data_IF_017216219216
#
_entry.id   IF_017216219216
#
_cell.length_a   1.000
_cell.length_b   1.000
_cell.length_c   1.000
_cell.angle_alpha   90.00
_cell.angle_beta   90.00
_cell.angle_gamma   90.00
#
_symmetry.space_group_name_H-M   'P 1'
#
loop_
_entity.id
_entity.type
_entity.pdbx_description
1 polymer ?
#
# COMPACT_ATOMS: atom_id res chain seq x y z
N UNK A 1 21.20 3.29 -20.56
CA UNK A 1 20.30 2.49 -21.13
C UNK A 1 18.60 2.84 -20.85
N UNK A 2 18.04 2.99 -22.22
CA UNK A 2 17.15 2.86 -22.42
C UNK A 2 15.89 2.28 -22.11
N UNK A 3 14.95 2.55 -21.63
CA UNK A 3 13.51 1.19 -20.99
C UNK A 3 13.01 0.51 -21.93
N UNK A 4 13.72 0.83 -23.32
CA UNK A 4 12.89 -0.69 -24.39
C UNK A 4 13.68 -1.90 -24.62
N UNK A 5 14.72 -2.10 -24.28
CA UNK A 5 15.06 -3.45 -23.99
C UNK A 5 14.76 -4.28 -23.29
N UNK A 6 14.14 -3.80 -21.99
CA UNK A 6 13.27 -4.95 -21.06
C UNK A 6 12.24 -5.38 -21.33
N UNK A 7 11.35 -4.69 -22.52
CA UNK A 7 10.13 -4.93 -23.08
C UNK A 7 10.15 -5.57 -24.31
N UNK A 8 11.05 -6.30 -24.78
CA UNK A 8 11.32 -6.68 -25.98
C UNK A 8 11.71 -8.45 -25.75
N UNK A 9 10.86 -9.34 -26.68
CA UNK A 9 11.06 -10.21 -26.70
C UNK A 9 12.71 -10.53 -27.33
N UNK A 10 12.97 -11.67 -27.26
CA UNK A 10 14.72 -12.06 -27.20
C UNK A 10 14.77 -13.52 -28.16
N UNK A 11 15.70 -13.28 -28.77
CA UNK A 11 16.17 -14.26 -29.78
C UNK A 11 17.80 -14.19 -29.73
N UNK A 12 18.04 -15.56 -29.21
CA UNK A 12 19.66 -15.78 -28.80
C UNK A 12 19.75 -16.85 -29.84
N UNK A 13 20.88 -16.12 -30.71
CA UNK A 13 21.11 -17.07 -32.03
C UNK A 13 22.52 -18.59 -31.42
N UNK A 14 22.65 -19.27 -32.03
CA UNK A 14 23.83 -20.34 -31.65
C UNK A 14 24.66 -19.63 -31.56
N UNK A 15 25.44 -18.85 -32.87
CA UNK A 15 26.60 -17.78 -33.02
C UNK A 15 26.90 -17.07 -31.55
N UNK A 16 26.00 -16.78 -30.77
CA UNK A 16 25.95 -15.78 -29.83
C UNK A 16 25.10 -14.61 -30.14
N UNK A 17 24.98 -14.48 -31.33
CA UNK A 17 24.10 -13.23 -31.59
C UNK A 17 22.97 -12.72 -30.95
N UNK A 18 22.20 -11.48 -30.75
CA UNK A 18 21.10 -11.31 -29.99
C UNK A 18 20.19 -10.28 -30.96
N UNK A 19 18.90 -10.91 -31.31
CA UNK A 19 17.77 -9.90 -31.43
C UNK A 19 16.74 -9.72 -30.65
N UNK A 20 16.44 -8.60 -29.97
CA UNK A 20 15.59 -7.99 -29.30
C UNK A 20 14.31 -7.39 -30.54
N UNK A 21 12.91 -7.22 -30.26
CA UNK A 21 12.22 -6.96 -30.95
C UNK A 21 10.80 -7.18 -30.67
N UNK A 22 9.80 -7.41 -31.22
CA UNK A 22 8.60 -8.19 -30.58
C UNK A 22 8.47 -8.87 -31.53
N UNK A 23 8.38 -9.91 -31.30
CA UNK A 23 7.93 -11.77 -32.15
C UNK A 23 6.16 -11.47 -32.87
N UNK A 24 5.76 -11.98 -33.83
CA UNK A 24 4.93 -11.78 -34.53
C UNK A 24 4.35 -12.95 -34.37
N UNK A 25 4.63 -13.81 -34.82
CA UNK A 25 4.34 -15.22 -34.62
C UNK A 25 4.42 -16.03 -33.39
N UNK A 26 3.81 -16.98 -33.86
CA UNK A 26 4.20 -18.02 -32.12
C UNK A 26 5.88 -18.75 -32.25
N UNK A 27 6.40 -18.51 -31.04
CA UNK A 27 7.39 -19.19 -30.97
C UNK A 27 8.02 -20.48 -31.11
N UNK A 28 6.72 -21.42 -31.50
CA UNK A 28 6.94 -22.96 -31.69
C UNK A 28 7.18 -22.68 -33.52
N UNK A 29 6.98 -21.77 -34.57
CA UNK A 29 7.18 -21.59 -35.60
C UNK A 29 8.40 -22.18 -36.12
N UNK A 30 8.26 -23.09 -37.45
CA UNK A 30 9.28 -23.07 -38.21
C UNK A 30 10.77 -21.83 -38.36
N UNK A 31 9.86 -20.86 -39.05
CA UNK A 31 10.23 -19.87 -38.91
C UNK A 31 10.44 -18.46 -38.25
N UNK A 32 10.59 -17.98 -37.23
CA UNK A 32 10.14 -16.96 -36.54
C UNK A 32 10.62 -15.62 -36.84
N UNK A 33 9.56 -14.75 -36.87
CA UNK A 33 9.24 -12.94 -37.48
C UNK A 33 8.89 -12.46 -36.37
N UNK A 34 10.31 -11.45 -35.88
CA UNK A 34 10.64 -10.56 -35.00
C UNK A 34 10.52 -8.85 -35.59
N UNK A 35 9.87 -8.43 -35.28
CA UNK A 35 10.05 -7.20 -35.62
C UNK A 35 10.81 -5.86 -33.86
N UNK A 36 11.73 -5.47 -34.94
CA UNK A 36 12.97 -4.93 -34.35
C UNK A 36 12.36 -3.37 -33.52
N UNK A 37 13.06 -2.36 -32.72
CA UNK A 37 12.62 -1.17 -32.35
C UNK A 37 12.27 -0.59 -33.48
N UNK A 38 13.15 -0.27 -34.19
CA UNK A 38 13.54 0.11 -35.79
C UNK A 38 12.48 0.23 -36.74
N UNK A 39 11.81 -0.91 -36.53
CA UNK A 39 10.22 -1.34 -37.22
C UNK A 39 11.03 -2.49 -38.34
N UNK A 40 12.14 -2.91 -38.61
CA UNK A 40 12.22 -3.95 -39.49
C UNK A 40 11.98 -5.01 -38.83
N UNK A 41 11.16 -6.12 -39.97
CA UNK A 41 11.10 -7.18 -39.63
C UNK A 41 12.04 -8.12 -40.10
N UNK A 42 12.39 -9.09 -38.89
CA UNK A 42 13.84 -10.18 -39.41
C UNK A 42 13.09 -11.98 -39.10
N UNK A 43 12.88 -12.47 -40.62
CA UNK A 43 12.48 -13.86 -40.75
C UNK A 43 13.81 -14.61 -40.24
N UNK A 44 14.06 -15.39 -38.97
CA UNK A 44 14.83 -16.48 -38.50
C UNK A 44 14.39 -17.45 -38.39
N UNK A 45 14.96 -18.75 -38.48
CA UNK A 45 14.48 -19.98 -38.39
C UNK A 45 14.93 -20.37 -37.48
N UNK A 46 14.09 -21.18 -36.71
CA UNK A 46 13.56 -21.71 -34.92
C UNK A 46 15.54 -22.41 -35.24
N UNK A 47 16.09 -23.24 -35.95
CA UNK A 47 16.79 -24.20 -35.99
C UNK A 47 18.10 -22.98 -35.26
N UNK A 48 18.43 -21.89 -35.91
CA UNK A 48 19.54 -20.98 -35.43
C UNK A 48 19.40 -20.11 -34.46
N UNK A 49 17.93 -20.97 -33.44
CA UNK A 49 17.95 -20.15 -32.05
C UNK A 49 18.24 -20.66 -31.04
N UNK A 50 19.16 -20.48 -30.04
CA UNK A 50 19.38 -20.95 -28.99
C UNK A 50 18.64 -21.23 -27.79
N UNK A 51 17.86 -20.09 -28.07
CA UNK A 51 16.81 -19.42 -26.82
C UNK A 51 16.04 -18.73 -27.29
N UNK A 52 14.46 -18.35 -27.00
CA UNK A 52 13.50 -17.46 -27.50
C UNK A 52 13.06 -17.19 -25.73
N UNK A 53 12.99 -15.96 -25.76
CA UNK A 53 12.23 -15.15 -24.67
C UNK A 53 11.26 -14.22 -24.65
N UNK A 54 10.18 -14.78 -24.62
CA UNK A 54 8.81 -14.17 -25.02
C UNK A 54 8.34 -13.26 -23.46
N UNK A 55 8.39 -11.94 -23.45
CA UNK A 55 8.30 -11.09 -22.25
C UNK A 55 6.59 -11.18 -21.45
N UNK A 56 5.80 -11.40 -22.42
CA UNK A 56 4.51 -11.59 -22.31
C UNK A 56 4.39 -12.77 -21.02
N UNK A 57 5.07 -14.10 -21.75
CA UNK A 57 5.04 -15.31 -20.82
C UNK A 57 5.32 -14.95 -19.67
N UNK A 58 6.98 -14.15 -19.56
CA UNK A 58 7.44 -14.06 -18.22
C UNK A 58 6.41 -13.61 -17.24
N UNK A 59 6.11 -12.16 -17.54
CA UNK A 59 4.43 -11.19 -16.82
C UNK A 59 3.84 -12.05 -16.44
N UNK A 60 3.50 -13.09 -17.17
CA UNK A 60 2.07 -14.04 -16.68
C UNK A 60 2.36 -14.82 -15.62
N UNK A 61 4.08 -15.76 -16.20
CA UNK A 61 3.97 -16.35 -15.24
C UNK A 61 4.53 -16.03 -14.07
N UNK A 62 4.97 -14.49 -13.54
CA UNK A 62 5.40 -13.73 -12.41
C UNK A 62 3.95 -13.51 -11.73
N UNK A 63 3.05 -13.58 -12.31
CA UNK A 63 1.86 -12.87 -11.90
C UNK A 63 1.08 -14.31 -11.54
N UNK A 64 1.19 -15.54 -11.83
CA UNK A 64 0.45 -16.56 -11.26
C UNK A 64 1.74 -16.98 -10.29
N UNK A 65 2.80 -16.57 -10.28
CA UNK A 65 3.88 -16.93 -8.70
C UNK A 65 3.17 -16.37 -7.57
N UNK A 66 3.13 -14.95 -7.70
CA UNK A 66 2.96 -13.96 -6.96
C UNK A 66 1.60 -14.37 -6.50
N UNK A 67 0.42 -14.73 -7.32
CA UNK A 67 -0.39 -15.03 -6.71
C UNK A 67 -1.00 -16.40 -6.00
N UNK A 68 -0.21 -17.07 -5.93
CA UNK A 68 0.15 -18.10 -5.60
C UNK A 68 0.52 -18.60 -3.73
N UNK A 69 0.74 -16.94 -3.93
CA UNK A 69 1.63 -17.24 -2.92
C UNK A 69 0.74 -15.55 -1.57
N UNK A 70 0.90 -15.64 -0.14
CA UNK A 70 0.59 -14.38 0.83
C UNK A 70 1.51 -13.68 0.91
N UNK A 71 0.97 -12.40 1.36
CA UNK A 71 2.46 -11.41 1.91
C UNK A 71 2.71 -11.76 3.02
N UNK A 72 3.96 -12.51 3.30
CA UNK A 72 4.57 -13.17 4.50
C UNK A 72 5.94 -13.45 4.14
N UNK A 73 6.72 -13.28 4.95
CA UNK A 73 8.46 -13.24 4.39
C UNK A 73 9.17 -14.75 3.87
N UNK A 74 8.14 -16.01 4.36
CA UNK A 74 8.48 -16.77 3.84
C UNK A 74 8.20 -17.31 1.97
N UNK A 75 7.00 -16.25 1.95
CA UNK A 75 6.45 -16.29 0.25
C UNK A 75 7.92 -15.76 -0.54
N UNK A 76 7.77 -14.37 0.07
CA UNK A 76 8.30 -13.76 -0.66
C UNK A 76 10.18 -14.02 -0.73
N UNK A 77 10.28 -14.85 0.15
CA UNK A 77 12.19 -15.58 0.23
C UNK A 77 11.69 -16.86 -0.93
N UNK A 78 10.95 -17.31 -1.27
CA UNK A 78 10.56 -18.34 -2.28
C UNK A 78 9.67 -17.83 -3.86
N UNK A 79 9.19 -16.83 -3.82
CA UNK A 79 8.98 -15.86 -4.85
C UNK A 79 10.75 -15.19 -5.45
N UNK A 80 11.32 -14.70 -4.58
CA UNK A 80 12.52 -14.06 -5.38
C UNK A 80 13.73 -14.97 -5.77
N UNK A 81 13.30 -16.09 -5.14
CA UNK A 81 14.11 -17.55 -5.68
C UNK A 81 13.86 -17.77 -7.04
N UNK A 82 12.58 -17.82 -7.62
CA UNK A 82 11.78 -18.46 -8.73
C UNK A 82 11.85 -17.58 -9.80
N UNK A 83 12.35 -16.18 -9.31
CA UNK A 83 12.95 -14.74 -9.88
C UNK A 83 14.11 -15.28 -10.59
N UNK A 84 15.17 -15.25 -9.91
CA UNK A 84 16.35 -15.76 -9.52
C UNK A 84 17.18 -16.66 -10.80
N UNK A 85 15.97 -17.64 -10.65
CA UNK A 85 16.06 -19.07 -11.58
C UNK A 85 15.68 -18.68 -13.00
N UNK A 86 14.30 -17.74 -13.39
CA UNK A 86 14.12 -16.89 -14.40
C UNK A 86 14.42 -15.42 -15.32
N UNK A 87 16.03 -15.41 -14.46
CA UNK A 87 16.93 -14.05 -14.30
C UNK A 87 15.89 -12.78 -14.27
N UNK A 88 14.86 -12.72 -13.60
CA UNK A 88 13.92 -11.32 -13.28
C UNK A 88 14.64 -11.19 -12.13
N UNK A 89 16.36 -10.66 -12.16
CA UNK A 89 16.90 -10.39 -10.91
C UNK A 89 16.80 -9.00 -10.49
N UNK A 90 15.44 -7.90 -10.88
CA UNK A 90 15.42 -6.92 -10.18
C UNK A 90 13.88 -7.83 -9.36
N UNK A 91 12.83 -7.78 -10.17
CA UNK A 91 12.06 -8.74 -9.01
C UNK A 91 12.04 -9.59 -7.93
N UNK A 92 13.49 -10.59 -8.00
CA UNK A 92 14.46 -11.26 -7.38
C UNK A 92 14.25 -10.36 -6.03
N UNK A 93 15.42 -8.91 -6.64
CA UNK A 93 15.33 -8.44 -5.19
C UNK A 93 14.78 -7.31 -4.65
N UNK A 94 13.80 -7.38 -5.35
CA UNK A 94 12.52 -6.34 -4.55
C UNK A 94 11.70 -7.37 -3.62
N UNK A 95 11.42 -8.73 -4.00
CA UNK A 95 11.14 -9.59 -3.05
C UNK A 95 11.83 -9.95 -1.74
N UNK A 96 13.26 -9.76 -1.95
CA UNK A 96 14.29 -10.03 -0.94
C UNK A 96 14.18 -8.95 0.11
N UNK A 97 13.95 -7.65 -0.51
CA UNK A 97 13.92 -5.97 0.49
C UNK A 97 12.72 -6.44 1.19
N UNK A 98 11.34 -6.62 0.37
CA UNK A 98 10.56 -7.20 1.17
C UNK A 98 10.59 -8.00 2.22
N UNK A 99 10.69 -9.47 2.09
CA UNK A 99 11.47 -10.25 3.08
C UNK A 99 12.15 -10.00 4.27
N UNK A 100 13.11 -8.71 3.82
CA UNK A 100 13.77 -8.31 5.11
C UNK A 100 12.95 -7.09 5.87
N UNK A 101 11.72 -6.95 5.59
CA UNK A 101 10.87 -5.64 5.78
C UNK A 101 10.01 -6.29 6.56
N UNK A 102 9.96 -7.18 6.20
CA UNK A 102 9.05 -8.38 7.21
C UNK A 102 9.61 -8.93 8.39
N UNK A 103 10.85 -9.40 8.12
CA UNK A 103 11.40 -10.22 9.16
C UNK A 103 13.04 -9.93 8.96
N UNK A 104 13.79 -8.73 10.05
CA UNK A 104 14.57 -8.11 9.51
C UNK A 104 15.94 -8.71 10.47
N UNK A 105 15.71 -10.07 10.85
CA UNK A 105 16.10 -11.20 11.55
C UNK A 105 16.60 -12.26 10.62
N UNK A 106 16.29 -12.53 9.42
CA UNK A 106 16.65 -13.19 8.40
C UNK A 106 17.80 -13.22 7.66
N UNK A 107 19.02 -13.78 8.50
CA UNK A 107 20.09 -13.77 8.10
C UNK A 107 20.34 -14.60 6.44
N UNK A 108 19.47 -15.24 5.90
CA UNK A 108 19.60 -15.72 4.42
C UNK A 108 19.01 -14.91 3.07
N UNK A 109 18.04 -13.86 3.90
CA UNK A 109 17.48 -13.08 3.20
C UNK A 109 18.45 -11.66 2.45
N UNK A 110 18.89 -11.28 3.81
CA UNK A 110 20.48 -10.37 3.66
C UNK A 110 22.31 -10.79 2.87
N UNK A 111 21.74 -11.85 3.30
CA UNK A 111 22.97 -12.51 2.53
C UNK A 111 23.02 -12.40 1.33
N UNK A 112 21.27 -12.94 0.87
CA UNK A 112 21.08 -12.79 -1.09
C UNK A 112 20.98 -11.80 -1.55
N UNK A 113 20.63 -11.16 -0.32
CA UNK A 113 20.97 -9.16 -1.32
C UNK A 113 22.62 -8.86 -1.37
N UNK A 114 23.52 -9.55 -1.21
CA UNK A 114 25.12 -9.38 -0.82
C UNK A 114 25.25 -8.18 0.52
N UNK A 115 24.50 -8.52 1.46
CA UNK A 115 24.97 -7.57 2.21
C UNK A 115 25.44 -8.38 3.63
N UNK A 116 26.61 -8.07 4.72
CA UNK A 116 26.86 -9.23 5.83
C UNK A 116 27.00 -7.80 6.78
N UNK A 117 27.01 -8.28 8.08
CA UNK A 117 26.98 -7.64 9.44
C UNK A 117 28.29 -7.27 10.21
N UNK A 118 28.47 -5.63 10.59
CA UNK A 118 29.35 -5.06 10.33
C UNK A 118 28.95 -3.92 11.24
N UNK A 119 29.81 -4.12 12.50
CA UNK A 119 30.36 -5.35 13.12
C UNK A 119 29.64 -6.59 13.14
N UNK A 120 30.41 -7.67 12.94
CA UNK A 120 30.07 -9.23 13.51
C UNK A 120 28.87 -9.82 14.18
N UNK A 121 27.97 -9.92 14.55
CA UNK A 121 26.65 -10.32 15.18
C UNK A 121 25.88 -8.75 15.75
N UNK A 122 26.62 -7.34 15.12
CA UNK A 122 25.97 -6.53 15.95
C UNK A 122 24.54 -6.05 14.99
N UNK A 123 23.88 -7.19 14.07
CA UNK A 123 22.43 -6.53 13.54
C UNK A 123 22.70 -5.32 12.51
N UNK A 124 23.65 -5.02 12.45
CA UNK A 124 23.38 -3.84 11.19
C UNK A 124 23.89 -4.86 9.86
N UNK A 125 23.22 -4.86 9.06
CA UNK A 125 23.71 -5.14 7.68
C UNK A 125 24.52 -4.23 6.79
N UNK A 126 25.60 -4.35 5.62
CA UNK A 126 25.79 -3.41 5.11
C UNK A 126 26.66 -4.41 3.81
N UNK A 127 26.20 -3.97 2.48
CA UNK A 127 26.65 -4.39 1.56
C UNK A 127 27.97 -4.75 1.38
N UNK A 128 28.63 -5.98 1.16
CA UNK A 128 29.64 -6.69 0.87
C UNK A 128 30.82 -5.67 -0.11
N UNK A 129 30.24 -5.33 -0.96
CA UNK A 129 30.98 -4.54 -1.59
C UNK A 129 31.16 -2.81 -1.05
N UNK A 130 30.58 -2.64 -0.51
CA UNK A 130 31.40 -1.16 0.84
C UNK A 130 31.78 -1.89 2.01
N UNK A 131 31.71 -3.01 2.25
CA UNK A 131 32.53 -3.45 3.64
C UNK A 131 34.12 -3.46 3.08
N UNK A 132 34.40 -4.01 1.66
CA UNK A 132 35.43 -3.78 1.05
C UNK A 132 36.38 -2.25 0.53
N UNK A 133 35.29 -1.04 0.55
CA UNK A 133 35.96 0.26 0.39
C UNK A 133 35.74 0.79 2.04
N UNK A 134 35.53 -0.18 2.74
CA UNK A 134 35.09 0.87 4.17
C UNK A 134 36.87 1.68 4.79
N UNK A 135 37.85 2.54 4.11
CA UNK A 135 38.84 3.40 4.89
C UNK A 135 38.04 4.88 4.63
N UNK A 136 36.89 4.96 5.47
CA UNK A 136 36.77 6.54 5.54
C UNK A 136 36.37 7.40 4.78
N UNK A 137 35.85 6.84 3.43
CA UNK A 137 35.37 7.98 2.59
C UNK A 137 33.69 7.82 3.19
N UNK A 138 33.34 9.00 2.39
CA UNK A 138 32.10 9.46 2.28
C UNK A 138 30.83 8.51 0.84
N UNK A 139 30.83 7.73 1.59
CA UNK A 139 30.01 6.77 0.07
C UNK A 139 29.23 7.58 -0.76
N UNK A 140 29.19 7.53 -1.88
CA UNK A 140 28.51 8.24 -2.93
C UNK A 140 27.57 7.07 -3.76
N UNK A 141 26.13 7.74 -4.03
CA UNK A 141 25.37 6.77 -5.08
C UNK A 141 24.62 7.47 -5.29
N UNK A 142 24.50 7.68 -7.06
CA UNK A 142 23.84 8.48 -7.48
C UNK A 142 24.60 10.23 -7.53
N UNK A 143 25.27 9.98 -7.37
CA UNK A 143 25.82 11.62 -7.02
C UNK A 143 25.47 12.24 -5.87
N UNK A 144 24.75 11.53 -4.95
CA UNK A 144 24.81 12.09 -3.60
C UNK A 144 26.00 11.69 -2.99
N UNK A 145 26.03 11.95 -1.47
CA UNK A 145 26.92 11.60 -0.33
C UNK A 145 26.09 11.21 0.49
N UNK A 146 26.88 10.40 1.42
CA UNK A 146 26.11 9.16 2.17
C UNK A 146 27.04 9.44 3.88
N UNK A 147 26.32 10.01 4.94
CA UNK A 147 27.36 10.00 5.94
C UNK A 147 28.00 8.57 6.47
N UNK A 148 27.00 7.47 5.95
CA UNK A 148 27.41 6.12 6.48
C UNK A 148 27.28 4.84 5.52
N UNK A 149 27.68 3.78 5.32
CA UNK A 149 27.66 3.24 4.57
C UNK A 149 26.30 2.05 4.61
N UNK A 150 25.53 2.41 5.40
CA UNK A 150 24.38 1.71 5.72
C UNK A 150 23.25 2.42 5.16
N UNK A 151 23.05 4.37 5.46
CA UNK A 151 22.82 4.70 4.98
C UNK A 151 22.31 4.66 3.28
N UNK A 152 24.05 4.63 2.61
CA UNK A 152 23.95 4.07 1.45
C UNK A 152 23.27 3.27 0.74
N UNK A 153 23.48 1.63 1.61
CA UNK A 153 22.77 0.69 1.16
C UNK A 153 21.32 1.08 0.75
N UNK A 154 20.94 1.28 1.88
CA UNK A 154 19.17 1.30 2.19
C UNK A 154 18.67 2.22 0.98
N UNK A 155 19.37 3.76 0.38
CA UNK A 155 19.21 4.50 -0.60
C UNK A 155 19.34 3.70 -1.80
N UNK A 156 19.98 2.02 -2.15
CA UNK A 156 20.31 1.67 -2.74
C UNK A 156 19.09 0.72 -3.14
N UNK A 157 18.49 0.25 -2.12
CA UNK A 157 17.56 -0.78 -1.80
C UNK A 157 16.38 -0.17 -2.68
N UNK A 158 15.88 1.27 -1.43
CA UNK A 158 14.68 1.95 -2.10
C UNK A 158 14.51 2.20 -3.85
N UNK A 159 15.98 2.50 -4.16
CA UNK A 159 16.32 2.68 -5.46
C UNK A 159 15.76 1.40 -6.65
N UNK A 160 16.26 0.00 -5.85
CA UNK A 160 15.54 -1.08 -6.53
C UNK A 160 13.94 -1.28 -6.56
N UNK A 161 13.77 -1.29 -5.37
CA UNK A 161 12.50 -1.29 -5.25
C UNK A 161 11.39 -0.48 -5.72
N UNK A 162 11.56 0.67 -6.31
CA UNK A 162 11.43 1.83 -6.86
C UNK A 162 11.20 1.58 -7.86
N UNK A 163 12.07 1.18 -8.92
CA UNK A 163 12.51 0.69 -10.30
C UNK A 163 11.84 -0.33 -10.70
N UNK A 164 11.54 -1.80 -9.58
CA UNK A 164 10.46 -2.96 -9.51
C UNK A 164 8.78 -2.12 -9.63
N UNK A 165 8.99 -1.51 -8.55
CA UNK A 165 7.41 -0.60 -8.96
C UNK A 165 7.21 0.29 -9.74
N UNK A 166 8.04 0.30 -10.74
CA UNK A 166 7.83 1.45 -12.09
C UNK A 166 7.57 0.77 -13.11
N UNK A 167 8.40 -0.44 -12.88
CA UNK A 167 8.30 -1.72 -14.11
C UNK A 167 6.69 -2.23 -13.89
N UNK A 168 6.19 -2.59 -12.59
CA UNK A 168 4.78 -3.08 -12.06
C UNK A 168 3.56 -1.75 -13.07
N UNK A 169 3.70 -0.52 -13.03
CA UNK A 169 2.98 0.78 -13.37
C UNK A 169 2.99 0.53 -14.59
N UNK A 170 4.25 0.31 -15.15
CA UNK A 170 4.06 0.23 -16.23
C UNK A 170 3.69 -0.95 -17.37
N UNK A 171 3.22 -1.98 -16.34
CA UNK A 171 2.74 -3.19 -16.72
C UNK A 171 1.36 -2.70 -16.69
N UNK A 172 0.89 -2.32 -16.05
CA UNK A 172 -0.48 -2.12 -15.30
C UNK A 172 -0.93 -0.95 -16.60
N UNK A 173 -0.43 0.10 -16.94
CA UNK A 173 -0.64 1.09 -17.97
C UNK A 173 -0.54 0.39 -18.89
N UNK A 174 -0.08 -0.21 -19.59
CA UNK A 174 -0.28 -1.28 -20.94
C UNK A 174 -1.34 -1.78 -20.91
N UNK A 175 -1.50 -2.57 -19.65
CA UNK A 175 -2.90 -3.26 -20.27
C UNK A 175 -3.63 -2.37 -19.89
N UNK A 176 -3.64 -1.79 -19.13
CA UNK A 176 -5.45 -1.10 -18.97
C UNK A 176 -6.17 -0.37 -20.47
N UNK A 177 -5.05 0.34 -21.14
CA UNK A 177 -5.03 0.60 -22.41
C UNK A 177 -5.73 -0.07 -23.26
N UNK A 178 -5.60 -1.32 -22.89
CA UNK A 178 -5.86 -2.45 -24.07
C UNK A 178 -6.83 -3.36 -23.68
N UNK A 179 -7.75 -3.30 -22.90
CA UNK A 179 -8.27 -4.18 -22.08
C UNK A 179 -9.67 -4.21 -22.68
N UNK A 180 -9.95 -2.95 -22.97
CA UNK A 180 -11.20 -3.37 -24.07
C UNK A 180 -10.67 -3.86 -25.37
N UNK A 181 -10.08 -4.37 -26.14
CA UNK A 181 -9.89 -4.61 -27.23
C UNK A 181 -10.46 -6.03 -27.21
N UNK A 182 -10.65 -6.30 -28.37
CA UNK A 182 -11.35 -7.89 -28.93
C UNK A 182 -10.14 -8.61 -29.20
N UNK A 183 -9.13 -7.93 -29.75
CA UNK A 183 -7.76 -8.59 -30.28
C UNK A 183 -7.04 -9.30 -29.27
N UNK A 184 -5.88 -10.40 -29.45
CA UNK A 184 -5.34 -11.12 -28.51
C UNK A 184 -4.79 -10.30 -27.62
N UNK A 185 -3.79 -8.97 -27.57
CA UNK A 185 -4.06 -7.81 -26.57
C UNK A 185 -4.64 -7.44 -25.56
N UNK A 186 -6.08 -7.65 -26.12
CA UNK A 186 -7.11 -7.38 -25.11
C UNK A 186 -7.71 -8.52 -24.31
N UNK A 187 -7.11 -9.88 -25.02
CA UNK A 187 -7.27 -10.78 -24.07
C UNK A 187 -5.75 -11.28 -22.74
N UNK A 188 -4.79 -11.12 -23.65
CA UNK A 188 -3.53 -10.77 -22.66
C UNK A 188 -4.24 -9.72 -21.26
N UNK A 189 -4.16 -8.42 -21.69
CA UNK A 189 -5.05 -7.70 -20.62
C UNK A 189 -5.64 -7.59 -19.50
N UNK A 190 -7.08 -8.22 -19.61
CA UNK A 190 -8.04 -8.94 -19.13
C UNK A 190 -6.96 -10.29 -18.24
N UNK A 191 -6.65 -11.16 -18.71
CA UNK A 191 -5.80 -12.38 -18.25
C UNK A 191 -4.76 -11.98 -17.08
N UNK A 192 -3.84 -11.03 -17.41
CA UNK A 192 -3.21 -9.90 -16.65
C UNK A 192 -3.74 -9.60 -15.15
N UNK A 193 -5.20 -8.80 -15.58
CA UNK A 193 -6.09 -8.33 -14.25
C UNK A 193 -6.85 -9.05 -13.60
N UNK A 194 -7.08 -10.09 -14.14
CA UNK A 194 -7.75 -11.32 -13.61
C UNK A 194 -6.54 -12.34 -12.75
N UNK A 195 -5.84 -12.13 -13.00
CA UNK A 195 -4.50 -12.74 -12.08
C UNK A 195 -3.51 -11.23 -11.27
N UNK A 196 -3.82 -10.72 -10.94
CA UNK A 196 -2.90 -9.35 -10.36
C UNK A 196 -3.50 -9.59 -9.03
N UNK A 197 -2.42 -10.28 -8.36
CA UNK A 197 -2.22 -10.19 -7.17
C UNK A 197 -1.27 -10.08 -6.14
N UNK A 198 -0.18 -8.65 -6.84
CA UNK A 198 1.15 -8.31 -6.59
C UNK A 198 0.97 -7.53 -5.52
N UNK A 199 1.31 -7.07 -4.60
CA UNK A 199 0.80 -6.64 -3.02
C UNK A 199 1.55 -5.16 -3.16
N UNK A 200 2.85 -5.20 -3.94
CA UNK A 200 3.08 -4.12 -4.62
C UNK A 200 2.66 -3.21 -5.65
N UNK A 201 1.70 -3.70 -6.32
CA UNK A 201 0.54 -3.09 -6.99
C UNK A 201 -0.41 -2.01 -6.36
N UNK A 202 -0.59 -2.62 -5.10
CA UNK A 202 -1.80 -1.82 -4.23
C UNK A 202 -1.61 -0.14 -4.29
N UNK A 203 -0.24 0.33 -4.09
CA UNK A 203 -0.07 2.07 -4.48
C UNK A 203 -0.80 2.69 -5.44
N UNK A 204 -0.54 1.91 -7.13
CA UNK A 204 -0.46 2.25 -7.86
C UNK A 204 -2.03 2.47 -8.03
N UNK A 205 -2.81 1.01 -7.94
CA UNK A 205 -4.17 0.97 -7.69
C UNK A 205 -5.33 1.68 -6.73
N UNK A 206 -4.71 2.60 -5.71
CA UNK A 206 -5.48 2.97 -4.70
C UNK A 206 -5.00 4.34 -5.20
N UNK A 207 -4.24 4.76 -5.94
CA UNK A 207 -3.73 6.17 -6.95
C UNK A 207 -4.54 5.91 -7.86
N UNK A 208 -4.57 5.42 -8.36
CA UNK A 208 -6.15 4.82 -9.80
C UNK A 208 -7.50 5.28 -9.30
N UNK A 209 -7.53 4.87 -8.50
CA UNK A 209 -8.95 4.79 -7.54
C UNK A 209 -9.29 6.56 -7.21
N UNK A 210 -8.21 7.40 -6.78
CA UNK A 210 -8.34 8.60 -5.93
C UNK A 210 -8.47 9.66 -7.12
N UNK A 211 -7.77 9.38 -8.40
CA UNK A 211 -7.47 10.19 -9.62
C UNK A 211 -8.74 9.98 -10.37
N UNK A 212 -9.28 8.82 -10.27
CA UNK A 212 -10.58 8.76 -10.54
C UNK A 212 -11.77 8.93 -9.79
N UNK A 213 -11.90 8.95 -8.81
CA UNK A 213 -12.80 9.73 -7.90
C UNK A 213 -12.85 11.13 -7.77
N UNK A 214 -11.64 11.99 -8.23
CA UNK A 214 -11.27 13.45 -8.19
C UNK A 214 -11.96 13.52 -9.43
N UNK A 215 -12.09 12.60 -10.45
CA UNK A 215 -13.00 12.76 -12.31
C UNK A 215 -14.32 12.94 -11.81
N UNK A 216 -14.80 12.27 -10.80
CA UNK A 216 -15.83 12.03 -10.57
C UNK A 216 -16.69 10.74 -11.57
N UNK A 217 -15.77 9.75 -11.54
CA UNK A 217 -16.36 8.67 -12.03
C UNK A 217 -15.25 7.38 -11.29
N UNK A 218 -15.73 6.34 -11.25
CA UNK A 218 -15.29 4.75 -10.76
C UNK A 218 -15.16 3.48 -11.75
N UNK A 219 -14.01 3.24 -12.13
CA UNK A 219 -13.93 1.83 -12.69
C UNK A 219 -13.88 0.90 -11.57
N UNK A 220 -14.70 0.32 -11.77
CA UNK A 220 -15.15 -0.77 -11.02
C UNK A 220 -13.47 -1.91 -10.83
N UNK A 221 -13.12 -2.01 -12.24
CA UNK A 221 -11.96 -3.07 -12.39
C UNK A 221 -11.40 -2.49 -10.85
N UNK A 222 -10.32 -1.36 -10.92
CA UNK A 222 -9.63 -0.92 -9.51
C UNK A 222 -10.21 -1.12 -8.23
N UNK A 223 -11.24 -1.22 -7.96
CA UNK A 223 -11.76 -1.82 -6.59
C UNK A 223 -12.16 -3.46 -6.84
N UNK A 224 -12.09 -3.94 -7.47
CA UNK A 224 -12.04 -5.60 -8.16
C UNK A 224 -11.17 -6.10 -7.85
N UNK A 225 -9.43 -5.32 -8.26
CA UNK A 225 -8.34 -6.04 -8.05
C UNK A 225 -7.87 -5.20 -6.63
N UNK A 226 -8.17 -4.49 -5.95
CA UNK A 226 -7.88 -3.91 -4.93
C UNK A 226 -8.35 -4.98 -3.60
N UNK A 227 -9.98 -5.64 -4.30
CA UNK A 227 -10.48 -6.84 -3.17
C UNK A 227 -9.56 -8.07 -3.43
N UNK A 228 -8.91 -8.15 -4.26
CA UNK A 228 -8.36 -9.66 -4.80
C UNK A 228 -7.06 -9.55 -4.62
N UNK A 229 -6.13 -8.48 -3.83
CA UNK A 229 -5.19 -8.73 -3.10
C UNK A 229 -5.05 -9.07 -1.91
N UNK A 230 -3.84 -10.10 -1.52
CA UNK A 230 -3.93 -10.32 -0.33
C UNK A 230 -3.27 -9.40 0.90
N UNK A 231 -3.35 -9.90 2.07
CA UNK A 231 -3.09 -9.35 3.23
C UNK A 231 -3.42 -7.79 3.77
N UNK A 232 -2.83 -7.81 5.00
CA UNK A 232 -3.37 -6.36 5.63
C UNK A 232 -2.87 -5.16 4.85
N UNK A 233 -2.22 -4.91 4.09
CA UNK A 233 -1.85 -3.68 2.87
C UNK A 233 -2.61 -3.41 2.18
N UNK A 234 -3.67 -4.41 1.76
CA UNK A 234 -5.01 -4.27 0.66
C UNK A 234 -6.26 -3.84 1.56
N UNK A 235 -6.25 -4.45 2.60
CA UNK A 235 -7.40 -4.19 4.05
C UNK A 235 -6.99 -2.74 4.32
N UNK A 236 -5.71 -2.35 4.69
CA UNK A 236 -5.15 -0.96 4.61
C UNK A 236 -5.69 0.06 3.81
N UNK A 237 -5.09 -0.51 2.58
CA UNK A 237 -5.63 0.64 1.25
C UNK A 237 -7.19 0.72 1.41
N UNK A 238 -8.07 -0.22 1.54
CA UNK A 238 -9.45 -0.51 1.53
C UNK A 238 -10.21 0.74 2.33
N UNK A 239 -9.31 0.24 3.72
CA UNK A 239 -9.73 1.64 5.06
C UNK A 239 -9.30 3.15 4.83
N UNK A 240 -8.12 3.17 4.13
CA UNK A 240 -7.87 4.95 3.59
C UNK A 240 -9.00 5.13 3.01
N UNK A 241 -9.02 4.31 2.07
CA UNK A 241 -10.36 4.60 0.95
C UNK A 241 -11.62 5.01 1.58
N UNK A 242 -12.59 4.16 2.51
CA UNK A 242 -13.59 4.01 2.78
C UNK A 242 -13.58 5.19 3.61
N UNK A 243 -12.59 5.79 4.63
CA UNK A 243 -12.35 7.06 5.71
C UNK A 243 -12.30 8.36 4.61
N UNK A 244 -11.80 7.80 3.51
CA UNK A 244 -11.26 9.27 3.15
C UNK A 244 -12.05 10.15 2.04
N UNK A 245 -12.78 9.27 0.63
CA UNK A 245 -13.85 8.69 -0.03
C UNK A 245 -14.57 10.23 0.17
N UNK A 246 -14.91 11.23 -0.50
CA UNK A 246 -16.22 11.80 -0.46
C UNK A 246 -17.17 11.38 -1.03
N UNK A 247 -17.73 10.18 -1.39
CA UNK A 247 -18.74 9.21 -2.36
C UNK A 247 -18.95 7.91 -1.32
N UNK A 248 -19.82 8.08 -1.28
CA UNK A 248 -21.02 6.89 -0.46
C UNK A 248 -20.69 5.55 -0.95
N UNK A 249 -20.95 5.63 -2.35
CA UNK A 249 -20.94 4.25 -3.23
C UNK A 249 -19.49 3.61 -3.12
N UNK A 250 -18.30 4.00 -3.20
CA UNK A 250 -17.19 3.76 -2.37
C UNK A 250 -16.77 3.59 -1.07
N UNK A 251 -17.44 4.36 -0.49
CA UNK A 251 -17.61 4.15 0.86
C UNK A 251 -18.25 2.41 1.58
N UNK A 252 -19.54 2.19 0.84
CA UNK A 252 -20.37 1.13 0.89
C UNK A 252 -19.46 -0.10 -0.15
N UNK A 253 -19.02 -0.16 -1.21
CA UNK A 253 -18.13 -1.02 -1.82
C UNK A 253 -16.72 -1.09 -0.99
N UNK A 254 -15.94 -0.64 0.03
CA UNK A 254 -15.02 -0.57 0.62
C UNK A 254 -15.53 -1.52 1.54
N UNK A 255 -16.43 -0.99 2.44
CA UNK A 255 -17.33 -2.03 3.47
C UNK A 255 -17.55 -3.33 3.04
N UNK A 256 -18.25 -3.31 2.27
CA UNK A 256 -18.40 -4.79 1.22
C UNK A 256 -17.45 -5.91 1.22
N UNK A 257 -16.34 -4.80 0.59
CA UNK A 257 -15.45 -5.78 0.21
C UNK A 257 -14.23 -6.30 1.95
N UNK A 258 -14.60 -5.46 3.01
CA UNK A 258 -13.59 -5.53 3.99
C UNK A 258 -14.01 -6.71 5.13
N UNK A 259 -15.47 -6.69 4.70
CA UNK A 259 -16.40 -7.24 5.56
C UNK A 259 -16.34 -9.37 4.97
N UNK A 260 -15.11 -9.55 3.70
CA UNK A 260 -15.66 -10.52 3.45
C UNK A 260 -14.68 -11.81 4.10
N UNK A 261 -13.81 -11.44 4.63
CA UNK A 261 -13.00 -12.25 5.33
C UNK A 261 -12.90 -11.83 6.97
N UNK A 262 -13.11 -12.64 7.85
CA UNK A 262 -12.89 -12.67 9.16
C UNK A 262 -11.25 -11.38 9.32
N UNK A 263 -9.89 -11.78 8.87
CA UNK A 263 -8.77 -11.36 8.76
C UNK A 263 -9.52 -9.76 8.84
N UNK A 264 -10.05 -9.22 7.21
CA UNK A 264 -10.21 -8.63 6.96
C UNK A 264 -11.13 -7.63 7.98
N UNK A 265 -11.95 -7.96 8.19
CA UNK A 265 -12.98 -7.39 9.12
C UNK A 265 -12.01 -6.85 10.33
N UNK A 266 -11.35 -7.76 10.96
CA UNK A 266 -10.27 -7.29 12.45
C UNK A 266 -9.53 -6.25 12.17
N UNK A 267 -9.00 -6.07 10.85
CA UNK A 267 -8.18 -5.49 10.49
C UNK A 267 -8.95 -3.74 10.58
N UNK A 268 -9.96 -4.05 9.82
CA UNK A 268 -11.23 -2.97 9.41
C UNK A 268 -11.44 -2.43 10.84
N UNK A 269 -12.18 -3.63 11.39
CA UNK A 269 -12.31 -2.65 13.02
C UNK A 269 -11.26 -1.76 13.82
N UNK A 270 -9.92 -2.19 13.65
CA UNK A 270 -8.80 -1.54 14.26
C UNK A 270 -8.61 -0.28 13.30
N UNK A 271 -8.61 -0.34 12.17
CA UNK A 271 -8.73 0.78 11.65
C UNK A 271 -9.35 1.87 11.80
N UNK A 272 -10.56 1.68 11.94
CA UNK A 272 -11.63 2.52 11.98
C UNK A 272 -11.68 2.82 13.31
N UNK A 273 -11.31 2.34 14.07
CA UNK A 273 -11.02 2.56 15.84
C UNK A 273 -9.78 3.38 15.64
N UNK A 274 -8.96 3.28 15.01
CA UNK A 274 -7.72 4.51 15.48
C UNK A 274 -8.01 5.89 14.69
N UNK A 275 -9.39 5.77 13.44
CA UNK A 275 -9.85 7.02 12.73
C UNK A 275 -10.87 7.92 13.59
N UNK A 276 -11.42 7.25 14.55
CA UNK A 276 -12.06 7.15 15.62
C UNK A 276 -11.54 8.77 16.35
N UNK A 277 -10.72 8.51 16.75
CA UNK A 277 -9.44 9.21 17.90
C UNK A 277 -9.69 10.21 16.94
N UNK A 278 -9.62 10.52 15.40
CA UNK A 278 -9.25 11.45 14.86
C UNK A 278 -9.94 12.50 14.69
N UNK A 279 -10.60 13.99 15.37
CA UNK A 279 -11.65 15.06 14.94
C UNK A 279 -12.33 14.98 13.45
N UNK A 280 -11.75 15.27 12.54
CA UNK A 280 -12.34 15.00 11.00
C UNK A 280 -12.49 14.45 10.51
N UNK A 281 -12.05 12.45 11.26
CA UNK A 281 -12.74 11.47 10.46
C UNK A 281 -13.81 10.97 11.80
N UNK A 282 -14.15 11.49 12.34
CA UNK A 282 -14.33 10.55 13.50
C UNK A 282 -16.20 10.11 13.08
N UNK A 283 -16.96 11.07 12.57
CA UNK A 283 -18.34 10.68 12.01
C UNK A 283 -18.15 9.46 11.25
N UNK A 284 -17.30 9.45 10.45
CA UNK A 284 -17.03 8.49 9.05
C UNK A 284 -17.07 7.08 9.98
N UNK A 285 -15.80 7.25 10.76
CA UNK A 285 -15.56 5.91 10.98
C UNK A 285 -16.30 5.39 12.31
N UNK A 286 -17.46 6.21 12.61
CA UNK A 286 -18.57 6.08 13.78
C UNK A 286 -19.39 5.10 12.86
N UNK A 287 -19.43 5.62 11.24
CA UNK A 287 -21.15 4.95 10.76
C UNK A 287 -20.18 3.79 10.14
N UNK A 288 -18.61 3.40 10.00
CA UNK A 288 -18.20 2.23 9.73
C UNK A 288 -18.05 1.52 10.31
N UNK A 289 -18.42 1.98 11.74
CA UNK A 289 -18.20 0.96 13.18
C UNK A 289 -19.95 0.57 12.71
N UNK A 290 -20.45 0.62 13.49
CA UNK A 290 -22.07 0.98 12.91
C UNK A 290 -22.21 -0.18 12.00
N UNK A 291 -22.00 -0.04 10.78
CA UNK A 291 -21.71 -0.85 9.91
C UNK A 291 -21.74 -2.66 9.87
N UNK A 292 -20.11 -2.33 10.71
CA UNK A 292 -19.51 -3.68 10.92
C UNK A 292 -20.34 -4.41 12.71
N UNK A 293 -21.16 -3.62 13.04
CA UNK A 293 -22.15 -4.31 13.97
C UNK A 293 -21.60 -4.81 15.22
N UNK A 294 -19.99 -4.50 15.42
CA UNK A 294 -19.15 -5.00 16.79
C UNK A 294 -19.30 -4.64 17.58
N UNK A 295 -19.43 -4.84 18.68
CA UNK A 295 -19.89 -4.81 20.40
C UNK A 295 -18.80 -4.05 20.63
N UNK A 296 -17.53 -4.84 20.62
CA UNK A 296 -16.15 -3.86 20.80
C UNK A 296 -16.00 -2.57 20.96
N UNK A 297 -16.71 -1.67 20.15
CA UNK A 297 -16.65 -0.29 19.58
C UNK A 297 -18.13 0.29 20.59
N UNK A 298 -18.43 -0.25 21.67
CA UNK A 298 -19.31 0.42 22.16
C UNK A 298 -18.27 1.68 23.25
N UNK A 299 -17.18 0.78 24.16
CA UNK A 299 -16.79 1.57 24.93
C UNK A 299 -15.62 2.80 24.34
N UNK A 300 -15.36 2.94 22.98
CA UNK A 300 -14.40 3.87 22.32
C UNK A 300 -15.81 4.93 21.84
N UNK A 301 -17.05 4.58 21.24
CA UNK A 301 -17.96 5.38 21.18
C UNK A 301 -18.87 6.25 21.61
N UNK A 302 -18.95 5.69 23.39
CA UNK A 302 -19.63 6.43 24.08
C UNK A 302 -18.13 7.64 24.67
N UNK A 303 -16.93 7.14 24.50
CA UNK A 303 -16.16 8.12 24.69
C UNK A 303 -15.97 9.47 24.09
N UNK A 304 -16.26 8.76 22.40
CA UNK A 304 -16.08 10.15 21.53
C UNK A 304 -17.43 10.65 21.33
N UNK A 305 -18.59 10.69 22.01
CA UNK A 305 -19.47 11.05 21.94
C UNK A 305 -19.97 12.20 21.94
N UNK A 306 -19.33 12.90 22.99
CA UNK A 306 -18.88 14.78 23.14
C UNK A 306 -17.33 14.90 23.46
N UNK A 307 -16.84 15.99 22.32
CA UNK A 307 -15.29 16.04 22.42
C UNK A 307 -15.35 17.74 23.07
N UNK A 308 -14.55 18.41 23.01
CA UNK A 308 -14.41 19.95 23.81
C UNK A 308 -13.59 20.66 22.76
N UNK A 309 -14.19 21.26 21.60
CA UNK A 309 -13.35 22.13 20.95
C UNK A 309 -13.20 23.74 21.39
N UNK A 310 -11.96 23.82 21.63
CA UNK A 310 -11.20 24.88 22.25
C UNK A 310 -10.85 26.42 21.33
N UNK A 311 -12.00 27.25 21.67
CA UNK A 311 -11.69 28.12 20.77
C UNK A 311 -11.37 29.71 21.00
N UNK A 312 -10.33 29.75 20.46
CA UNK A 312 -9.40 31.20 21.36
C UNK A 312 -9.90 32.56 20.70
N UNK A 313 -10.12 33.55 21.36
CA UNK A 313 -10.85 34.70 20.71
C UNK A 313 -10.17 35.66 20.99
N UNK A 314 -9.12 36.36 20.42
CA UNK A 314 -8.15 37.62 20.37
C UNK A 314 -9.47 38.33 20.08
N UNK A 315 -9.33 39.41 21.23
CA UNK A 315 -9.97 40.81 21.01
C UNK A 315 -9.17 42.00 21.61
N UNK A 316 -9.43 43.17 20.94
CA UNK A 316 -8.86 44.38 21.29
C UNK A 316 -9.21 45.03 23.22
N UNK A 317 -8.51 44.77 23.81
CA UNK A 317 -8.69 45.05 25.02
C UNK A 317 -8.25 46.40 25.49
N UNK A 318 -9.16 47.76 25.50
CA UNK A 318 -8.86 48.68 25.69
C UNK A 318 -9.15 49.31 27.31
N UNK A 319 -8.34 48.99 28.15
CA UNK A 319 -8.64 49.64 29.43
C UNK A 319 -7.69 51.04 29.82
N UNK A 320 -8.54 51.20 30.15
CA UNK A 320 -8.08 52.82 30.39
C UNK A 320 -7.57 53.10 31.96
N UNK A 321 -6.76 53.33 32.55
CA UNK A 321 -6.11 53.43 33.77
C UNK A 321 -6.62 54.92 34.33
N UNK A 322 -6.87 54.60 35.75
CA UNK A 322 -7.14 55.99 36.20
C UNK A 322 -6.22 57.35 36.48
N UNK A 323 -5.38 56.65 35.78
CA UNK A 323 -4.31 58.04 35.50
C UNK A 323 -3.88 58.70 34.29
N UNK A 324 -5.13 58.39 33.31
CA UNK A 324 -5.25 58.99 31.83
C UNK A 324 -4.30 58.28 30.67
N UNK A 325 -4.13 56.90 31.33
CA UNK A 325 -2.95 56.26 29.95
C UNK A 325 -3.78 55.18 29.31
N UNK A 326 -3.88 55.06 27.99
CA UNK A 326 -4.61 53.80 27.45
C UNK A 326 -3.35 52.95 26.88
N UNK A 327 -3.49 51.53 27.75
CA UNK A 327 -2.92 50.47 27.33
C UNK A 327 -3.48 49.50 26.52
N UNK A 328 -3.27 49.16 25.26
CA UNK A 328 -3.44 48.06 24.16
C UNK A 328 -3.10 46.88 24.63
N UNK A 329 -3.88 45.51 24.81
CA UNK A 329 -3.61 44.83 25.18
C UNK A 329 -4.25 43.55 24.77
N UNK A 330 -3.72 42.55 24.55
CA UNK A 330 -4.41 41.87 23.32
C UNK A 330 -4.56 40.37 24.10
N UNK A 331 -6.45 40.76 24.60
CA UNK A 331 -7.00 39.45 25.80
C UNK A 331 -7.08 38.54 25.00
N UNK A 332 -6.09 37.02 24.65
CA UNK A 332 -6.82 35.47 24.35
C UNK A 332 -7.15 35.04 25.71
N UNK A 333 -8.72 35.17 24.95
CA UNK A 333 -10.13 34.19 25.88
C UNK A 333 -9.85 32.69 24.98
N UNK A 334 -9.84 31.68 26.07
CA UNK A 334 -10.21 30.92 25.57
C UNK A 334 -11.33 30.06 25.75
N UNK A 335 -12.22 29.87 25.02
CA UNK A 335 -13.49 28.78 25.56
C UNK A 335 -13.54 27.48 25.59
N UNK A 336 -14.25 26.75 25.79
CA UNK A 336 -14.41 25.12 25.58
C UNK A 336 -15.55 24.97 25.65
N UNK A 337 -16.04 24.78 23.99
CA UNK A 337 -17.14 24.26 23.95
C UNK A 337 -17.42 22.74 23.55
N UNK A 338 -18.30 21.85 23.83
CA UNK A 338 -18.86 20.54 23.58
C UNK A 338 -19.19 20.53 22.08
N UNK A 339 -18.66 19.84 21.47
CA UNK A 339 -19.25 19.20 20.33
C UNK A 339 -19.66 18.03 20.59
N UNK A 340 -21.03 17.64 20.15
CA UNK A 340 -21.75 16.78 20.59
C UNK A 340 -21.72 15.81 18.71
N UNK A 341 -21.38 14.55 18.30
CA UNK A 341 -21.06 13.77 17.62
C UNK A 341 -22.35 12.70 16.99
N UNK A 342 -22.97 13.74 16.12
CA UNK A 342 -25.03 12.24 15.83
C UNK A 342 -24.66 11.44 15.14
N UNK A 343 -23.02 11.33 14.33
CA UNK A 343 -23.22 9.57 13.85
C UNK A 343 -22.61 8.73 15.00
N UNK A 344 -21.57 9.44 15.96
CA UNK A 344 -21.52 8.46 17.08
C UNK A 344 -22.42 7.65 17.72
N UNK A 345 -23.50 8.70 18.05
CA UNK A 345 -24.76 8.53 18.80
C UNK A 345 -25.57 7.14 18.12
N UNK A 346 -26.00 7.92 16.69
CA UNK A 346 -26.62 6.83 15.83
C UNK A 346 -26.03 5.52 16.20
N UNK A 347 -24.37 5.76 16.04
CA UNK A 347 -23.95 4.49 16.10
C UNK A 347 -23.86 3.85 17.43
N UNK A 348 -24.27 4.06 18.37
CA UNK A 348 -24.30 3.57 19.81
C UNK A 348 -25.79 3.21 19.27
N UNK A 349 -26.96 3.96 19.08
CA UNK A 349 -27.95 3.32 19.35
C UNK A 349 -28.48 1.83 18.49
N UNK A 350 -27.38 1.88 17.39
CA UNK A 350 -27.80 0.83 16.01
C UNK A 350 -27.22 -0.26 16.85
N UNK A 351 -26.24 0.03 17.63
CA UNK A 351 -25.36 -1.46 18.41
C UNK A 351 -26.01 -1.79 19.54
N UNK A 352 -26.63 -0.75 20.38
CA UNK A 352 -26.93 -1.62 21.75
C UNK A 352 -28.65 -1.72 21.48
N UNK A 353 -29.14 -0.94 20.56
CA UNK A 353 -30.07 -0.04 21.02
C UNK A 353 -31.08 0.11 21.97
N UNK A 354 -30.50 1.09 22.36
CA UNK A 354 -30.44 2.15 23.81
C UNK A 354 -30.78 3.19 23.14
N UNK A 355 -30.91 4.48 23.81
CA UNK A 355 -31.08 6.08 23.44
C UNK A 355 -30.59 6.55 24.74
N UNK A 356 -29.64 7.19 24.62
CA UNK A 356 -29.51 7.93 26.40
C UNK A 356 -29.16 9.48 25.56
N UNK A 357 -29.63 9.98 24.27
CA UNK A 357 -28.89 11.22 24.01
C UNK A 357 -27.57 11.23 24.01
N UNK A 358 -26.77 12.07 24.19
CA UNK A 358 -25.46 12.94 24.74
C UNK A 358 -25.09 12.58 26.26
N UNK A 359 -26.13 11.86 26.84
CA UNK A 359 -25.45 11.82 28.24
C UNK A 359 -24.63 10.80 28.73
N UNK A 360 -23.39 11.12 28.61
CA UNK A 360 -22.64 10.23 28.31
C UNK A 360 -22.39 9.34 29.62
N UNK A 361 -22.14 9.93 30.81
CA UNK A 361 -23.01 9.01 31.96
C UNK A 361 -23.54 7.79 31.61
N UNK A 362 -24.80 8.50 31.64
CA UNK A 362 -26.20 7.23 31.31
C UNK A 362 -25.69 6.09 30.46
N UNK A 363 -24.30 6.36 29.54
CA UNK A 363 -24.25 5.72 28.48
C UNK A 363 -23.41 4.51 29.58
N UNK A 364 -22.63 5.24 29.86
CA UNK A 364 -21.59 4.60 30.93
C UNK A 364 -21.73 3.84 31.93
N UNK A 365 -23.02 4.31 32.66
CA UNK A 365 -23.81 3.10 33.56
C UNK A 365 -24.33 2.06 33.08
N UNK A 366 -25.04 2.16 32.02
CA UNK A 366 -25.45 1.30 31.13
C UNK A 366 -24.91 0.10 31.09
N UNK A 367 -23.50 0.79 30.18
CA UNK A 367 -22.63 -0.77 29.95
C UNK A 367 -21.94 -0.92 31.07
N UNK A 368 -21.96 -0.52 32.28
CA UNK A 368 -21.04 -0.89 32.93
C UNK A 368 -22.44 -1.92 33.68
N UNK A 369 -23.70 -1.76 33.55
CA UNK A 369 -24.58 -2.79 34.20
C UNK A 369 -24.84 -4.08 33.16
N UNK A 370 -24.54 -3.84 31.93
CA UNK A 370 -25.42 -4.73 31.06
C UNK A 370 -24.27 -5.21 29.93
N UNK A 371 -22.64 -5.11 30.03
CA UNK A 371 -21.88 -5.18 29.01
C UNK A 371 -20.97 -5.52 29.49
N UNK A 372 -20.26 -4.96 30.92
CA UNK A 372 -19.46 -4.69 31.60
C UNK A 372 -18.82 -6.63 32.02
N UNK A 373 -18.21 -7.22 31.73
CA UNK A 373 -17.85 -8.64 32.58
C UNK A 373 -17.38 -8.30 33.19
N UNK A 374 -18.07 -8.98 34.43
CA UNK A 374 -17.73 -8.87 36.44
C UNK A 374 -15.90 -8.51 36.85
N UNK A 375 -15.16 -8.89 35.35
CA UNK A 375 -14.10 -9.35 35.89
C UNK A 375 -13.21 -7.57 34.70
N UNK A 376 -14.00 -6.33 34.43
CA UNK A 376 -13.34 -5.33 33.99
C UNK A 376 -13.43 -4.61 34.55
N UNK A 377 -12.12 -4.14 35.96
CA UNK A 377 -11.68 -3.29 36.46
C UNK A 377 -11.64 -2.27 35.92
N UNK A 378 -12.76 -1.35 36.15
CA UNK A 378 -12.92 0.04 35.63
C UNK A 378 -12.42 1.09 36.05
N UNK A 379 -11.70 0.82 37.09
CA UNK A 379 -10.41 2.09 37.73
C UNK A 379 -8.78 1.92 37.26
N UNK A 380 -8.91 1.17 36.42
CA UNK A 380 -7.78 1.42 35.76
C UNK A 380 -7.72 1.91 34.62
N UNK A 381 -9.02 2.45 33.69
CA UNK A 381 -8.71 3.30 32.50
C UNK A 381 -9.61 4.66 33.28
N UNK A 382 -8.84 5.48 33.43
CA UNK A 382 -9.83 6.99 33.64
C UNK A 382 -9.75 8.08 32.30
#
# INVERSE_FOLDING_TARGET
CTFSELQADTLRLIDGGMISGKLLNDAKSEVLKIQTSDGMEIEIARTQCKDIRITGEREAKYVELVNSKDDSHASHQSIARECAGNSQKLLSMAHLERAVELDPTDKNSWVALDYAQSPPNSGIWVKKEVLAHSKGLVERYKGRGYTTQYARAMAEADDRINRAKHQLEDAIDRHYKNRNQTTNRGIEARTFFSNLTDVMAIDEISKRIKEELAKGRIDDLWMSLLAQMPGSSASGALIDLAINANNTQVEDQCLTLLVRTPDSTEIAFSGFMSALAKPELRDRAARHLESLQDPRAIPVLIRSLVSVKKITQSGPNTSVNTSGGMTLGNNTKTMEIPVNHQSVLQALNSLTGQNFSYERDKWLYWYASEYADVNLDLRRNP
#
